data_IF_339852382894
#
_entry.id   IF_339852382894
#
_cell.length_a   1.000
_cell.length_b   1.000
_cell.length_c   1.000
_cell.angle_alpha   90.00
_cell.angle_beta   90.00
_cell.angle_gamma   90.00
#
_symmetry.space_group_name_H-M   'P 1'
#
loop_
_entity.id
_entity.type
_entity.pdbx_description
1 polymer ?
#
# COMPACT_ATOMS: atom_id res chain seq x y z
N UNK A 1 1.99 -8.08 13.84
CA UNK A 1 3.31 -7.51 12.69
C UNK A 1 2.94 -6.56 12.09
N UNK A 2 3.85 -5.69 11.73
CA UNK A 2 3.90 -5.15 11.09
C UNK A 2 3.77 -4.95 9.41
N UNK A 3 2.83 -3.92 8.94
CA UNK A 3 2.57 -3.90 7.45
C UNK A 3 2.76 -2.97 7.34
N UNK A 4 3.31 -2.28 6.01
CA UNK A 4 3.90 -1.42 5.34
C UNK A 4 2.77 -0.64 4.66
N UNK A 5 1.97 -1.06 4.40
CA UNK A 5 0.81 -0.23 3.82
C UNK A 5 0.26 1.12 2.91
N UNK A 6 1.28 2.13 3.62
CA UNK A 6 0.93 2.97 2.91
C UNK A 6 2.70 2.87 2.13
N UNK A 7 3.74 2.46 2.19
CA UNK A 7 4.72 2.36 1.11
C UNK A 7 4.90 1.21 -0.06
N UNK A 8 3.85 0.54 0.76
CA UNK A 8 3.75 -1.01 -0.60
C UNK A 8 2.97 0.21 -1.87
N UNK A 9 3.32 -0.29 -3.18
CA UNK A 9 2.61 -0.18 -4.23
C UNK A 9 1.11 -0.17 -4.47
N UNK A 10 -0.11 -0.13 -4.29
CA UNK A 10 -1.21 -1.14 -4.23
C UNK A 10 -1.71 -1.71 -6.02
N UNK A 11 -0.86 -0.95 -7.07
CA UNK A 11 -0.92 -1.93 -8.45
C UNK A 11 0.22 -2.83 -8.16
N UNK A 12 1.15 -2.75 -8.45
CA UNK A 12 2.62 -3.67 -8.42
C UNK A 12 2.96 -3.93 -7.41
N UNK A 13 2.88 -3.84 -6.15
CA UNK A 13 3.63 -4.46 -5.13
C UNK A 13 4.88 -3.63 -4.71
N UNK A 14 5.30 -2.66 -5.50
CA UNK A 14 7.08 -2.20 -5.00
C UNK A 14 6.60 -1.49 -3.83
N UNK A 15 8.11 -1.77 -2.95
CA UNK A 15 8.23 -1.10 -1.66
C UNK A 15 8.76 0.08 -1.24
N UNK A 16 8.64 1.06 -1.55
CA UNK A 16 9.12 2.27 -1.11
C UNK A 16 9.75 2.25 0.35
N UNK A 17 11.17 3.07 -0.24
CA UNK A 17 12.31 2.95 0.68
C UNK A 17 11.78 4.60 1.85
N UNK A 18 11.36 5.06 0.99
CA UNK A 18 11.29 6.71 1.53
C UNK A 18 9.61 6.98 1.58
N UNK A 19 8.88 7.24 2.20
CA UNK A 19 7.65 8.60 2.15
C UNK A 19 7.48 9.08 3.39
N UNK A 20 7.30 10.13 3.21
CA UNK A 20 6.82 11.24 4.42
C UNK A 20 5.71 11.30 4.39
N UNK A 21 4.86 11.46 5.71
CA UNK A 21 3.49 11.89 5.91
C UNK A 21 3.33 13.17 5.53
N UNK A 22 3.96 14.29 5.56
CA UNK A 22 3.89 15.27 4.17
C UNK A 22 3.30 15.18 3.17
N UNK A 23 3.76 13.69 2.62
CA UNK A 23 3.54 13.06 1.19
C UNK A 23 1.99 13.10 1.07
N UNK A 24 1.18 13.80 0.45
CA UNK A 24 -0.63 13.33 0.65
C UNK A 24 -0.71 12.76 -0.63
N UNK A 25 0.48 12.48 -1.70
CA UNK A 25 -0.03 11.91 -3.13
C UNK A 25 1.42 10.63 -3.24
N UNK A 26 0.67 9.56 -3.64
CA UNK A 26 1.62 8.47 -3.74
C UNK A 26 1.91 8.44 -5.34
N UNK A 27 2.72 8.19 -5.70
CA UNK A 27 3.78 8.11 -6.83
C UNK A 27 4.83 6.86 -7.25
N UNK A 28 4.48 5.90 -7.28
CA UNK A 28 4.89 5.07 -8.14
C UNK A 28 5.97 4.67 -9.76
N UNK A 29 6.69 4.12 -9.94
CA UNK A 29 7.90 3.73 -11.12
C UNK A 29 6.74 3.08 -11.99
N UNK A 30 5.86 2.60 -11.24
CA UNK A 30 5.25 1.65 -12.60
C UNK A 30 3.96 2.43 -13.18
N UNK A 31 3.93 3.69 -12.47
CA UNK A 31 3.07 4.67 -13.30
C UNK A 31 1.81 4.73 -12.16
N UNK A 32 1.32 4.42 -10.91
CA UNK A 32 0.49 4.39 -10.23
C UNK A 32 0.56 5.83 -9.34
N UNK A 33 -0.50 6.85 -9.28
CA UNK A 33 -0.28 7.87 -8.70
C UNK A 33 -1.81 8.12 -8.37
N UNK A 34 -1.96 8.46 -7.25
CA UNK A 34 -3.01 7.98 -6.08
C UNK A 34 -2.99 9.00 -5.00
N UNK A 35 -3.85 9.27 -3.74
CA UNK A 35 -3.47 9.74 -2.70
C UNK A 35 -3.50 8.82 -1.91
N UNK A 36 -2.11 8.75 -0.76
CA UNK A 36 -1.24 7.85 -0.05
C UNK A 36 -2.06 7.27 0.71
N UNK A 37 -3.38 7.64 1.46
CA UNK A 37 -4.08 6.95 2.21
C UNK A 37 -5.15 6.23 1.68
N UNK A 38 -5.55 6.58 0.64
CA UNK A 38 -6.23 5.46 -0.55
C UNK A 38 -5.55 4.20 -0.81
N UNK A 39 -4.20 4.62 -1.38
CA UNK A 39 -3.35 3.96 -2.03
C UNK A 39 -2.60 2.50 -0.36
N UNK A 40 -2.75 3.02 0.89
CA UNK A 40 -2.65 2.28 2.18
C UNK A 40 -4.07 1.33 2.05
N UNK A 41 -5.15 2.00 2.03
CA UNK A 41 -6.46 1.16 2.45
C UNK A 41 -6.93 0.37 1.45
N UNK A 42 -6.38 0.37 0.25
CA UNK A 42 -6.55 -0.71 -0.67
C UNK A 42 -5.28 -1.65 -0.33
N UNK A 43 -4.24 -1.42 -0.13
CA UNK A 43 -3.26 -2.38 0.94
C UNK A 43 -3.65 -3.22 2.25
N UNK A 44 -4.60 -2.69 2.72
CA UNK A 44 -4.38 -2.61 3.91
C UNK A 44 -6.21 -4.08 3.70
N UNK A 45 -7.18 -3.87 2.67
CA UNK A 45 -8.27 -4.23 2.56
C UNK A 45 -7.50 -5.67 2.05
N UNK A 46 -6.43 -5.90 0.83
CA UNK A 46 -6.02 -7.03 0.34
C UNK A 46 -5.39 -8.03 1.17
N UNK A 47 -4.76 -7.36 2.01
CA UNK A 47 -4.04 -7.81 3.02
C UNK A 47 -5.08 -8.84 3.57
N UNK A 48 -5.76 -7.59 4.47
CA UNK A 48 -7.37 -8.45 5.25
C UNK A 48 -7.56 -9.28 4.58
N UNK A 49 -8.04 -9.60 3.08
CA UNK A 49 -8.19 -10.94 2.34
C UNK A 49 -7.46 -11.86 2.53
N UNK A 50 -6.35 -11.84 2.30
CA UNK A 50 -4.97 -12.52 2.62
C UNK A 50 -5.03 -13.69 3.52
N UNK A 51 -5.11 -13.00 4.79
CA UNK A 51 -5.17 -13.36 6.24
C UNK A 51 -6.47 -14.13 6.31
N UNK A 52 -7.53 -13.65 5.90
CA UNK A 52 -8.61 -14.27 6.17
C UNK A 52 -9.30 -15.65 4.94
N UNK A 53 -8.02 -15.54 3.81
CA UNK A 53 -7.95 -16.97 2.97
C UNK A 53 -7.20 -18.01 3.95
N UNK A 54 -6.18 -17.54 4.43
CA UNK A 54 -5.55 -18.74 5.31
C UNK A 54 -5.90 -19.00 6.66
N UNK A 55 -7.06 -18.61 6.89
CA UNK A 55 -7.61 -19.32 8.54
C UNK A 55 -9.08 -19.74 8.13
N UNK A 56 -9.44 -19.86 6.44
CA UNK A 56 -10.68 -20.50 6.43
C UNK A 56 -9.88 -21.90 5.57
#
# INVERSE_FOLDING_TARGET
RYFASSKICSVCGHKKKELALSDRMYVCECGNRMDRDVNAAVNIREEGKRIYKECA
#
